data_IF_359499394310
#
_entry.id   IF_359499394310
#
_cell.length_a   1.000
_cell.length_b   1.000
_cell.length_c   1.000
_cell.angle_alpha   90.00
_cell.angle_beta   90.00
_cell.angle_gamma   90.00
#
_symmetry.space_group_name_H-M   'P 1'
#
loop_
_entity.id
_entity.type
_entity.pdbx_description
1 polymer ?
#
# COMPACT_ATOMS: atom_id res chain seq x y z
N UNK A 1 0.80 -10.04 -61.17
CA UNK A 1 -0.99 -9.93 -60.68
C UNK A 1 -1.30 -10.74 -61.69
N UNK A 2 -2.90 -11.27 -61.06
CA UNK A 2 -3.13 -11.10 -59.61
C UNK A 2 -3.81 -12.07 -59.05
N UNK A 3 -4.52 -11.83 -58.18
CA UNK A 3 -6.09 -12.73 -57.46
C UNK A 3 -5.11 -14.30 -56.86
N UNK A 4 -5.19 -14.29 -55.86
CA UNK A 4 -6.32 -14.16 -54.50
C UNK A 4 -6.05 -14.69 -53.42
N UNK A 5 -5.20 -13.50 -52.23
CA UNK A 5 -5.76 -13.12 -50.93
C UNK A 5 -6.90 -14.02 -50.51
N UNK A 6 -6.87 -14.94 -49.77
CA UNK A 6 -7.64 -15.44 -49.27
C UNK A 6 -6.82 -16.11 -47.45
N UNK A 7 -6.07 -15.14 -47.02
CA UNK A 7 -6.38 -15.01 -45.50
C UNK A 7 -7.82 -15.65 -44.97
N UNK A 8 -6.65 -16.39 -44.24
CA UNK A 8 -7.12 -17.25 -43.44
C UNK A 8 -5.84 -18.52 -42.65
N UNK A 9 -5.30 -18.63 -41.00
CA UNK A 9 -6.25 -18.19 -40.06
C UNK A 9 -5.33 -17.78 -38.80
N UNK A 10 -6.30 -17.16 -38.26
CA UNK A 10 -5.67 -16.51 -37.35
C UNK A 10 -5.41 -17.42 -35.84
N UNK A 11 -4.33 -17.21 -34.90
CA UNK A 11 -3.95 -17.62 -33.97
C UNK A 11 -2.59 -17.03 -33.47
N UNK A 12 -2.99 -15.50 -33.54
CA UNK A 12 -2.63 -14.87 -32.18
C UNK A 12 -2.45 -15.85 -30.64
N UNK A 13 -1.58 -16.14 -30.51
CA UNK A 13 -1.53 -17.08 -28.95
C UNK A 13 -0.24 -16.37 -28.16
N UNK A 14 -0.84 -15.15 -28.05
CA UNK A 14 0.38 -14.38 -27.00
C UNK A 14 0.21 -15.22 -25.85
N UNK A 15 1.26 -15.75 -25.19
CA UNK A 15 1.63 -16.26 -24.29
C UNK A 15 2.07 -14.64 -22.91
N UNK A 16 1.01 -14.04 -22.58
CA UNK A 16 1.25 -12.58 -22.02
C UNK A 16 1.43 -13.75 -20.47
N UNK A 17 2.59 -13.56 -19.41
CA UNK A 17 2.29 -13.66 -17.98
C UNK A 17 1.44 -12.75 -17.43
N UNK A 18 0.57 -12.98 -17.05
CA UNK A 18 -0.30 -12.13 -16.27
C UNK A 18 -0.06 -12.55 -14.88
N UNK A 19 0.89 -11.62 -13.93
CA UNK A 19 1.30 -11.79 -12.97
C UNK A 19 0.59 -10.51 -12.25
N UNK A 20 -0.96 -10.64 -11.66
CA UNK A 20 -1.90 -9.79 -11.49
C UNK A 20 -1.32 -9.37 -9.85
N UNK A 21 -0.59 -7.98 -9.81
CA UNK A 21 -0.48 -7.71 -8.28
C UNK A 21 -1.65 -7.79 -7.63
N UNK A 22 -1.64 -8.27 -6.19
CA UNK A 22 -2.40 -7.72 -5.04
C UNK A 22 -3.02 -6.49 -4.84
N UNK A 23 -4.20 -6.04 -5.08
CA UNK A 23 -4.94 -4.87 -4.77
C UNK A 23 -4.56 -4.67 -3.35
N UNK A 24 -3.70 -3.69 -3.35
CA UNK A 24 -3.02 -3.03 -2.18
C UNK A 24 -4.15 -1.88 -1.50
N UNK A 25 -5.05 -2.52 -0.75
CA UNK A 25 -5.75 -1.42 0.02
C UNK A 25 -4.83 -0.82 0.57
N UNK A 26 -5.26 1.32 0.20
CA UNK A 26 -4.01 1.63 0.03
C UNK A 26 -4.88 2.72 1.62
N UNK A 27 -5.60 1.77 2.37
CA UNK A 27 -5.89 2.16 4.28
C UNK A 27 -5.45 1.16 4.75
N UNK A 28 -4.05 1.60 5.43
CA UNK A 28 -3.42 0.76 6.26
C UNK A 28 -4.45 -0.30 6.66
N UNK A 29 -3.40 -1.30 6.78
CA UNK A 29 -4.16 -2.96 7.68
C UNK A 29 -5.34 -2.52 9.06
N UNK A 30 -6.26 -3.67 8.98
CA UNK A 30 -7.05 -3.52 10.39
C UNK A 30 -6.55 -3.21 11.43
N UNK A 31 -5.12 -4.17 11.98
CA UNK A 31 -4.35 -4.20 12.86
C UNK A 31 -3.51 -2.96 12.99
N UNK A 32 -2.62 -2.41 11.87
CA UNK A 32 -2.60 -0.71 12.34
C UNK A 32 -3.63 0.21 12.30
N UNK A 33 -4.54 0.12 12.24
CA UNK A 33 -5.75 0.66 12.31
C UNK A 33 -6.28 0.80 14.21
N UNK A 34 -5.94 -0.47 14.42
CA UNK A 34 -6.13 -0.91 15.78
C UNK A 34 -5.46 -0.61 16.75
N UNK A 35 -3.86 -0.77 16.55
CA UNK A 35 -2.56 -0.56 17.21
C UNK A 35 -2.74 1.50 17.19
N UNK A 36 -2.94 1.66 16.23
CA UNK A 36 -2.91 3.18 16.26
C UNK A 36 -4.03 3.91 17.15
N UNK A 37 -5.34 3.18 17.15
CA UNK A 37 -6.80 3.93 17.28
C UNK A 37 -6.83 4.86 18.90
N UNK A 38 -5.75 4.16 19.97
CA UNK A 38 -5.80 4.99 21.03
C UNK A 38 -4.85 6.32 20.76
N UNK A 39 -4.02 5.95 20.07
CA UNK A 39 -2.89 7.42 19.56
C UNK A 39 -3.55 8.13 19.01
N UNK A 40 -4.31 8.01 17.95
CA UNK A 40 -4.86 8.92 17.21
C UNK A 40 -6.15 9.66 18.04
N UNK A 41 -6.46 8.83 18.74
CA UNK A 41 -7.60 9.64 19.73
C UNK A 41 -7.17 10.73 20.46
N UNK A 42 -6.15 10.13 20.73
CA UNK A 42 -5.48 10.92 21.99
C UNK A 42 -4.82 12.24 21.60
N UNK A 43 -4.11 12.09 20.66
CA UNK A 43 -3.63 12.98 20.26
C UNK A 43 -3.51 13.78 18.44
N UNK A 44 -4.85 12.90 17.85
CA UNK A 44 -4.90 13.59 16.56
C UNK A 44 -6.61 13.52 16.37
N UNK A 45 -7.33 13.43 17.14
CA UNK A 45 -8.66 13.30 17.44
C UNK A 45 -9.56 14.41 16.29
N UNK A 46 -8.59 15.62 16.16
CA UNK A 46 -9.18 16.76 15.34
C UNK A 46 -9.02 16.47 13.84
N UNK A 47 -8.37 15.50 12.99
CA UNK A 47 -8.33 15.12 12.19
C UNK A 47 -9.26 13.74 11.61
N UNK A 48 -10.17 13.22 12.93
CA UNK A 48 -10.83 12.28 12.84
C UNK A 48 -12.00 12.76 11.59
N UNK A 49 -12.87 11.89 10.48
CA UNK A 49 -12.69 10.99 10.51
C UNK A 49 -11.72 10.72 9.00
N UNK A 50 -10.58 11.59 8.57
CA UNK A 50 -9.79 11.26 7.45
C UNK A 50 -8.73 10.41 7.97
N UNK A 51 -8.93 9.73 7.29
CA UNK A 51 -7.29 8.68 7.78
C UNK A 51 -6.27 9.24 7.21
N UNK A 52 -5.88 9.60 6.41
CA UNK A 52 -4.89 10.01 5.39
C UNK A 52 -4.19 11.47 6.53
N UNK A 53 -5.26 12.02 7.38
CA UNK A 53 -5.05 12.84 8.35
C UNK A 53 -4.32 12.42 9.41
N UNK A 54 -4.79 11.30 9.95
CA UNK A 54 -4.65 11.00 11.10
C UNK A 54 -3.56 10.11 10.49
N UNK A 55 -3.13 9.48 9.46
CA UNK A 55 -1.70 8.78 9.23
C UNK A 55 -0.80 9.78 9.15
N UNK A 56 -0.73 11.17 9.17
CA UNK A 56 0.46 12.35 8.79
C UNK A 56 0.56 12.73 9.78
N UNK A 57 -0.76 12.91 11.03
CA UNK A 57 -0.68 13.31 12.34
C UNK A 57 0.36 12.24 13.54
N UNK A 58 0.10 11.00 13.21
CA UNK A 58 0.91 10.01 14.32
C UNK A 58 2.32 10.52 13.68
N UNK A 59 2.79 10.21 12.68
CA UNK A 59 4.24 10.46 11.78
C UNK A 59 4.86 11.24 12.53
N UNK A 60 3.97 12.72 12.74
CA UNK A 60 4.67 13.87 12.95
C UNK A 60 4.91 13.75 14.73
N UNK A 61 3.83 12.68 15.36
CA UNK A 61 4.06 12.68 16.72
C UNK A 61 4.70 10.75 17.19
N UNK A 62 5.54 10.68 16.14
CA UNK A 62 5.98 9.26 16.20
C UNK A 62 6.71 9.33 17.52
N UNK A 63 7.37 10.25 18.13
CA UNK A 63 8.19 10.01 19.41
C UNK A 63 7.03 9.67 20.52
N UNK A 64 5.63 10.04 20.66
CA UNK A 64 5.08 10.28 21.57
C UNK A 64 3.43 9.30 21.50
N UNK A 65 3.69 8.75 20.30
CA UNK A 65 2.78 7.22 20.20
C UNK A 65 3.53 6.16 20.48
N UNK A 66 2.49 5.15 21.03
CA UNK A 66 2.55 3.80 21.52
C UNK A 66 3.31 2.92 20.69
N UNK A 67 4.64 2.39 21.07
CA UNK A 67 5.50 0.90 20.93
C UNK A 67 4.76 0.09 19.90
N UNK A 68 3.47 -0.41 19.50
CA UNK A 68 2.56 -0.64 18.65
C UNK A 68 2.06 0.03 17.56
N UNK A 69 2.10 1.17 17.83
CA UNK A 69 1.10 2.02 16.30
C UNK A 69 2.83 2.37 15.58
N UNK A 70 3.97 2.61 16.68
CA UNK A 70 5.72 3.09 16.19
C UNK A 70 5.32 1.65 14.89
N UNK A 71 5.43 0.30 15.82
CA UNK A 71 6.06 -0.59 14.85
C UNK A 71 5.11 -0.76 13.62
N UNK A 72 3.72 -0.96 13.32
CA UNK A 72 3.02 -0.69 12.43
C UNK A 72 3.00 0.27 11.07
N UNK A 73 3.67 1.79 11.88
CA UNK A 73 4.20 2.51 11.00
C UNK A 73 5.47 2.36 10.24
N UNK A 74 5.89 2.04 11.02
CA UNK A 74 6.85 1.26 10.02
C UNK A 74 7.33 0.20 9.31
N UNK A 75 6.46 -1.07 9.54
CA UNK A 75 6.16 -1.98 8.41
C UNK A 75 5.00 -1.36 7.57
N UNK A 76 4.76 -0.62 7.60
CA UNK A 76 3.54 0.99 6.57
C UNK A 76 4.59 1.20 5.45
N UNK A 77 5.95 2.18 6.02
CA UNK A 77 6.48 2.54 5.26
C UNK A 77 7.81 1.22 4.87
N UNK A 78 7.63 0.19 5.04
CA UNK A 78 8.82 -0.93 4.32
C UNK A 78 7.90 -1.21 3.45
N UNK A 79 6.58 -1.85 3.68
CA UNK A 79 5.26 -2.20 2.65
C UNK A 79 5.34 -1.16 1.47
N UNK A 80 5.76 0.29 1.15
CA UNK A 80 5.72 1.21 0.58
C UNK A 80 7.04 1.05 -0.25
N UNK A 81 7.89 0.76 0.35
CA UNK A 81 9.61 0.97 -0.68
C UNK A 81 9.71 -1.13 -0.35
N UNK A 82 9.04 -1.81 -1.73
CA UNK A 82 9.72 -2.98 -2.14
C UNK A 82 10.97 -3.24 -2.03
N UNK A 83 12.01 -3.00 -1.67
CA UNK A 83 13.27 -2.74 -2.60
C UNK A 83 14.32 -1.99 -1.49
N UNK A 84 14.03 -1.67 -0.56
CA UNK A 84 14.98 -1.01 0.14
C UNK A 84 15.27 -1.79 1.95
N UNK A 85 16.73 -2.97 2.06
CA UNK A 85 16.34 -3.57 3.20
C UNK A 85 16.99 -2.64 3.97
N UNK A 86 15.83 -1.65 5.33
CA UNK A 86 15.90 -1.15 5.99
C UNK A 86 16.60 -1.78 7.33
N UNK A 87 17.96 -2.07 7.41
CA UNK A 87 18.68 -2.81 8.48
C UNK A 87 19.60 -2.16 8.68
N UNK A 88 19.91 -1.01 9.92
CA UNK A 88 20.62 0.28 9.58
C UNK A 88 20.43 1.56 10.78
N UNK A 89 19.72 1.39 11.66
CA UNK A 89 19.16 2.21 12.66
C UNK A 89 20.07 1.87 13.99
#
# INVERSE_FOLDING_TARGET
MPLTRVLSLAAAVGAGALLMPALANAQGTERQRLACMTDAMTLCSRDVPDTRRIERCLRRNYDRISAPCQGELDAANAAASPGVPQYGR
#
